data_IF_705867151431
#
_entry.id   IF_705867151431
#
_cell.length_a   1.000
_cell.length_b   1.000
_cell.length_c   1.000
_cell.angle_alpha   90.00
_cell.angle_beta   90.00
_cell.angle_gamma   90.00
#
_symmetry.space_group_name_H-M   'P 1'
#
loop_
_entity.id
_entity.type
_entity.pdbx_description
1 polymer ?
#
# COMPACT_ATOMS: atom_id res chain seq x y z
N UNK A 1 -6.25 18.38 -1.45
CA UNK A 1 -6.74 17.66 -1.06
C UNK A 1 -6.15 16.05 -1.02
N UNK A 2 -5.88 15.74 -0.04
CA UNK A 2 -5.12 14.32 0.32
C UNK A 2 -6.43 13.26 0.70
N UNK A 3 -7.78 13.33 0.51
CA UNK A 3 -8.66 13.04 0.52
C UNK A 3 -8.50 11.52 -0.65
N UNK A 4 -8.06 10.44 -0.40
CA UNK A 4 -8.14 9.63 -1.38
C UNK A 4 -9.56 8.67 -1.21
N UNK A 5 -10.32 9.31 -1.95
CA UNK A 5 -11.92 8.95 -1.89
C UNK A 5 -12.24 7.74 -1.98
N UNK A 6 -13.79 8.05 -1.58
CA UNK A 6 -15.06 6.65 -1.38
C UNK A 6 -15.15 6.49 -2.70
N UNK A 7 -15.43 4.85 -2.86
CA UNK A 7 -15.74 3.76 -3.56
C UNK A 7 -15.94 4.02 -5.32
N UNK A 8 -15.46 3.67 -6.33
CA UNK A 8 -15.88 3.68 -7.64
C UNK A 8 -16.60 1.68 -7.66
N UNK A 9 -17.89 2.13 -8.14
CA UNK A 9 -18.41 0.21 -7.62
C UNK A 9 -17.82 -0.48 -8.85
N UNK A 10 -16.86 -1.28 -8.56
CA UNK A 10 -16.17 -2.67 -9.88
C UNK A 10 -15.54 -3.52 -8.30
N UNK A 11 -15.66 -4.38 -7.69
CA UNK A 11 -15.78 -6.08 -7.63
C UNK A 11 -16.72 -6.35 -6.39
N UNK A 12 -17.19 -7.63 -6.88
CA UNK A 12 -17.98 -8.60 -5.78
C UNK A 12 -17.46 -9.08 -4.80
N UNK A 13 -17.81 -9.08 -3.69
CA UNK A 13 -17.90 -10.33 -2.84
C UNK A 13 -16.63 -10.71 -2.12
N UNK A 14 -15.83 -9.99 -1.08
CA UNK A 14 -15.63 -10.57 -0.03
C UNK A 14 -16.23 -9.46 1.42
N UNK A 15 -17.56 -10.08 2.51
CA UNK A 15 -17.80 -9.20 3.09
C UNK A 15 -16.99 -8.81 4.36
N UNK A 16 -16.91 -7.90 4.60
CA UNK A 16 -16.87 -7.10 5.89
C UNK A 16 -15.41 -6.37 6.24
N UNK A 17 -14.86 -6.00 5.09
CA UNK A 17 -14.26 -4.54 5.96
C UNK A 17 -13.53 -3.82 4.43
N UNK A 18 -13.97 -3.30 3.65
CA UNK A 18 -13.85 -2.85 2.20
C UNK A 18 -12.20 -2.18 2.28
N UNK A 19 -11.19 -2.52 2.55
CA UNK A 19 -9.80 -2.01 1.99
C UNK A 19 -10.02 -1.28 0.82
N UNK A 20 -9.94 -0.21 0.94
CA UNK A 20 -10.07 1.21 0.38
C UNK A 20 -8.14 1.58 -0.09
N UNK A 21 -7.81 1.82 -1.13
CA UNK A 21 -6.79 2.03 -1.28
C UNK A 21 -6.03 1.45 -2.50
N UNK A 22 -5.21 2.56 -2.86
CA UNK A 22 -3.90 1.00 -3.95
C UNK A 22 -2.99 0.30 -3.26
N UNK A 23 -3.18 -0.97 -3.65
CA UNK A 23 -2.14 -2.21 -2.72
C UNK A 23 -1.29 -1.92 -2.16
N UNK A 24 -0.34 -1.48 -2.80
CA UNK A 24 0.97 -0.83 -2.30
C UNK A 24 1.31 0.08 -0.94
N UNK A 25 0.35 1.07 -1.18
CA UNK A 25 0.04 2.07 -0.05
C UNK A 25 -0.47 1.76 1.24
N UNK A 26 -1.41 0.50 0.98
CA UNK A 26 -2.19 0.11 2.09
C UNK A 26 -0.97 -0.76 3.11
N UNK A 27 -1.23 -0.25 4.44
CA UNK A 27 -0.65 -0.88 5.53
C UNK A 27 -0.98 -2.26 6.01
N UNK A 28 0.21 -3.28 6.21
CA UNK A 28 -0.06 -4.93 6.47
C UNK A 28 -1.31 -4.99 7.46
N UNK A 29 -1.63 -4.09 8.65
CA UNK A 29 -2.16 -4.26 9.13
C UNK A 29 -3.75 -4.04 9.03
N UNK A 30 -3.62 -2.64 8.04
CA UNK A 30 -5.47 -2.74 7.31
C UNK A 30 -5.11 -3.51 6.30
N UNK A 31 -4.81 -4.27 6.00
CA UNK A 31 -4.65 -5.59 4.70
C UNK A 31 -5.45 -7.37 5.62
N UNK A 32 -4.77 -6.58 6.61
CA UNK A 32 -5.12 -7.79 7.98
C UNK A 32 -6.49 -7.44 8.52
N UNK A 33 -7.17 -6.78 8.38
CA UNK A 33 -8.42 -6.51 8.79
C UNK A 33 -8.67 -5.80 9.68
N UNK A 34 -6.90 -5.71 10.36
CA UNK A 34 -7.14 -4.37 11.51
C UNK A 34 -7.67 -2.61 10.90
N UNK A 35 -8.13 -1.95 11.95
CA UNK A 35 -8.12 -0.79 12.57
C UNK A 35 -7.10 -0.13 11.61
N UNK A 36 -7.76 0.84 10.78
CA UNK A 36 -6.93 2.11 10.44
C UNK A 36 -6.01 2.88 11.49
N UNK A 37 -5.15 2.70 11.60
CA UNK A 37 -4.54 3.98 12.48
C UNK A 37 -3.17 4.92 12.29
N UNK A 38 -2.47 5.86 13.04
CA UNK A 38 -1.65 6.62 12.53
C UNK A 38 -0.39 6.00 11.86
N UNK A 39 -0.03 4.76 12.55
CA UNK A 39 1.21 3.66 11.92
C UNK A 39 0.42 3.38 10.26
N UNK A 40 -0.54 3.33 9.93
CA UNK A 40 -1.07 3.24 8.63
C UNK A 40 -1.00 4.55 7.42
N UNK A 41 -1.34 5.51 8.35
CA UNK A 41 -0.60 6.97 7.49
C UNK A 41 0.29 7.05 7.23
N UNK A 42 1.67 6.61 8.30
CA UNK A 42 2.72 6.73 8.54
C UNK A 42 3.70 5.60 7.04
N UNK A 43 2.71 4.20 7.41
CA UNK A 43 3.11 3.41 6.11
C UNK A 43 3.06 4.12 4.39
N UNK A 44 1.68 4.34 4.41
CA UNK A 44 1.45 4.83 3.20
C UNK A 44 2.17 6.07 2.48
N UNK A 45 2.72 7.02 3.76
CA UNK A 45 3.62 8.15 3.06
C UNK A 45 4.91 7.70 3.00
N UNK A 46 5.76 6.92 3.86
CA UNK A 46 6.55 5.96 3.08
C UNK A 46 6.53 5.49 1.96
N UNK A 47 5.81 5.32 1.70
CA UNK A 47 5.25 4.27 0.47
C UNK A 47 5.42 5.16 -1.02
N UNK A 48 5.00 6.21 -0.57
CA UNK A 48 4.91 7.84 -1.44
C UNK A 48 6.01 8.17 -1.81
N UNK A 49 7.13 8.75 -0.36
CA UNK A 49 8.26 9.13 -0.36
C UNK A 49 9.21 8.35 -1.01
N UNK A 50 9.33 7.08 -0.75
CA UNK A 50 9.58 5.97 -1.58
C UNK A 50 10.04 6.21 -3.08
N UNK A 51 8.33 6.22 -3.63
CA UNK A 51 8.20 6.70 -5.05
C UNK A 51 9.06 7.83 -5.26
N UNK A 52 8.57 8.72 -4.65
CA UNK A 52 8.94 10.01 -5.06
C UNK A 52 10.68 10.17 -5.34
N UNK A 53 11.48 9.75 -4.13
CA UNK A 53 12.98 9.70 -3.95
C UNK A 53 13.34 8.55 -5.17
N UNK A 54 12.45 7.91 -5.60
CA UNK A 54 13.57 6.38 -6.91
C UNK A 54 13.06 7.02 -8.43
N UNK A 55 11.65 8.28 -8.11
CA UNK A 55 10.76 7.99 -9.61
C UNK A 55 10.80 6.95 -10.43
N UNK A 56 10.10 5.81 -9.48
CA UNK A 56 10.16 4.62 -9.97
C UNK A 56 8.56 4.19 -8.86
N UNK A 57 7.45 3.28 -9.77
CA UNK A 57 6.46 2.87 -9.32
C UNK A 57 6.88 1.83 -8.02
N UNK A 58 5.95 1.62 -6.90
CA UNK A 58 5.89 1.03 -6.14
C UNK A 58 5.72 -0.58 -7.00
N UNK A 59 6.35 -1.82 -7.22
CA UNK A 59 6.44 -3.02 -7.53
C UNK A 59 6.20 -3.13 -8.66
N UNK A 60 7.10 -2.07 -9.89
CA UNK A 60 6.64 -2.05 -10.93
C UNK A 60 6.94 -3.19 -11.91
N UNK A 61 7.32 -4.49 -11.23
CA UNK A 61 6.80 -5.75 -12.46
C UNK A 61 6.32 -6.45 -11.42
N UNK A 62 5.24 -5.97 -10.73
CA UNK A 62 4.33 -7.52 -9.80
C UNK A 62 2.96 -6.86 -10.50
N UNK A 63 1.79 -7.81 -10.38
CA UNK A 63 0.36 -7.77 -10.24
C UNK A 63 0.21 -7.32 -8.93
N UNK A 64 -0.86 -5.97 -8.81
CA UNK A 64 -1.73 -5.36 -7.69
C UNK A 64 -2.28 -6.45 -7.45
N UNK A 65 -2.32 -7.85 -7.17
CA UNK A 65 -3.38 -8.81 -6.67
C UNK A 65 -3.32 -9.52 -5.15
N UNK A 66 -4.03 -10.63 -5.24
CA UNK A 66 -4.14 -10.49 -3.48
C UNK A 66 -2.88 -11.68 -3.26
N UNK A 67 -1.94 -11.81 -4.24
CA UNK A 67 -0.87 -12.35 -3.81
C UNK A 67 0.88 -11.09 -3.53
N UNK A 68 0.25 -10.27 -3.97
CA UNK A 68 1.24 -9.03 -3.33
C UNK A 68 0.91 -8.82 -1.94
N UNK A 69 -0.93 -8.57 -1.71
CA UNK A 69 -1.11 -8.27 -0.41
C UNK A 69 -0.52 -9.20 0.89
N UNK A 70 -0.23 -10.38 0.27
CA UNK A 70 -0.21 -11.36 1.19
C UNK A 70 1.36 -11.42 1.29
N UNK A 71 2.38 -10.72 0.14
CA UNK A 71 3.66 -10.64 0.65
C UNK A 71 3.67 -9.00 1.15
N UNK A 72 3.22 -7.97 1.33
CA UNK A 72 3.61 -7.19 1.78
C UNK A 72 2.98 -7.47 3.39
N UNK A 73 2.17 -8.17 3.78
CA UNK A 73 1.93 -8.79 5.29
C UNK A 73 2.78 -10.12 5.58
N UNK A 74 3.61 -9.99 4.63
CA UNK A 74 5.08 -10.67 5.04
C UNK A 74 6.06 -10.17 5.31
N UNK A 75 6.30 -9.13 4.90
CA UNK A 75 7.29 -7.82 5.51
C UNK A 75 8.09 -7.28 3.87
N UNK A 76 7.49 -7.89 2.84
CA UNK A 76 8.19 -6.88 1.63
C UNK A 76 7.59 -5.85 1.58
N UNK A 77 9.09 -5.43 0.84
CA UNK A 77 8.93 -4.04 0.95
C UNK A 77 10.22 -3.57 -0.11
N UNK A 78 9.51 -1.88 -0.96
CA UNK A 78 10.46 -1.67 -2.15
C UNK A 78 12.13 -1.92 -1.83
N UNK A 79 12.93 -1.88 -2.72
CA UNK A 79 14.47 -2.18 -2.17
C UNK A 79 14.94 -0.54 -1.31
N UNK A 80 16.31 -0.74 -0.88
CA UNK A 80 17.24 0.31 -0.73
C UNK A 80 17.23 0.96 -2.00
N UNK A 81 16.92 2.23 -2.24
CA UNK A 81 18.01 2.78 -3.30
C UNK A 81 19.13 3.41 -2.84
N UNK A 82 20.47 3.39 -3.44
CA UNK A 82 21.65 3.49 -3.01
C UNK A 82 22.19 5.02 -2.66
N UNK A 83 21.30 6.05 -3.30
CA UNK A 83 21.61 7.07 -3.09
C UNK A 83 20.44 7.86 -2.78
N UNK A 84 19.99 7.44 -1.69
CA UNK A 84 18.96 8.10 -0.39
C UNK A 84 19.71 8.08 0.64
N UNK A 85 19.68 9.55 1.51
CA UNK A 85 20.58 10.28 2.45
C UNK A 85 20.34 9.57 3.79
N UNK A 86 21.56 8.77 4.31
CA UNK A 86 21.28 7.92 5.41
C UNK A 86 20.77 8.95 6.52
#
# INVERSE_FOLDING_TARGET
DLGLCKPVKYLHSFKNSDIYGVLPFVAPEVLRGQPYTLASDIYSFSMIMWEFISGISLFDNEAYDFQLSLDICKGKRPEIIKNIPQ
#
